data_IF_736894448647
#
_entry.id   IF_736894448647
#
_cell.length_a   1.000
_cell.length_b   1.000
_cell.length_c   1.000
_cell.angle_alpha   90.00
_cell.angle_beta   90.00
_cell.angle_gamma   90.00
#
_symmetry.space_group_name_H-M   'P 1'
#
loop_
_entity.id
_entity.type
_entity.pdbx_description
1 polymer ?
#
# COMPACT_ATOMS: atom_id res chain seq x y z
N UNK A 1 -18.17 -8.21 -25.94
CA UNK A 1 -18.50 -8.10 -24.31
C UNK A 1 -17.53 -7.71 -23.72
N UNK A 2 -17.25 -6.60 -23.08
CA UNK A 2 -16.19 -5.98 -22.17
C UNK A 2 -16.65 -7.05 -20.98
N UNK A 3 -17.36 -7.11 -20.35
CA UNK A 3 -17.76 -7.86 -19.29
C UNK A 3 -18.56 -9.00 -19.45
N UNK A 4 -17.73 -10.50 -18.94
CA UNK A 4 -18.65 -11.79 -19.04
C UNK A 4 -17.99 -12.53 -17.53
N UNK A 5 -19.02 -12.52 -16.81
CA UNK A 5 -18.51 -13.38 -15.13
C UNK A 5 -18.36 -14.69 -16.27
N UNK A 6 -16.77 -14.90 -16.05
CA UNK A 6 -16.28 -16.71 -16.60
C UNK A 6 -15.56 -17.49 -15.25
N UNK A 7 -15.50 -16.60 -13.97
CA UNK A 7 -15.00 -17.92 -12.67
C UNK A 7 -15.90 -17.04 -11.47
N UNK A 8 -16.07 -17.95 -11.10
CA UNK A 8 -16.68 -17.97 -9.37
C UNK A 8 -15.74 -18.50 -8.08
N UNK A 9 -15.80 -18.33 -7.35
CA UNK A 9 -14.72 -18.59 -5.99
C UNK A 9 -15.74 -18.68 -4.86
N UNK A 10 -16.08 -19.77 -3.87
CA UNK A 10 -16.98 -19.80 -2.61
C UNK A 10 -16.10 -18.82 -1.61
N UNK A 11 -15.38 -18.45 -2.00
CA UNK A 11 -14.57 -17.26 -1.05
C UNK A 11 -14.52 -15.50 -1.18
N UNK A 12 -14.25 -14.73 -0.39
CA UNK A 12 -13.76 -13.96 -0.58
C UNK A 12 -12.60 -13.21 -0.45
N UNK A 13 -11.89 -13.01 -2.15
CA UNK A 13 -10.58 -12.51 -2.11
C UNK A 13 -10.08 -11.56 -3.05
N UNK A 14 -9.51 -10.73 -2.64
CA UNK A 14 -9.36 -9.86 -4.02
C UNK A 14 -7.57 -10.57 -5.37
N UNK A 15 -8.08 -10.96 -6.52
CA UNK A 15 -7.29 -11.73 -7.11
C UNK A 15 -6.41 -11.03 -7.58
N UNK A 16 -6.67 -9.94 -7.96
CA UNK A 16 -5.41 -9.06 -8.01
C UNK A 16 -4.31 -8.69 -7.16
N UNK A 17 -3.97 -8.95 -5.85
CA UNK A 17 -3.27 -9.10 -5.05
C UNK A 17 -2.76 -10.51 -4.57
N UNK A 18 -3.31 -11.14 -5.19
CA UNK A 18 -3.04 -12.20 -5.23
C UNK A 18 -1.76 -12.41 -6.21
N UNK A 19 -1.75 -11.66 -7.47
CA UNK A 19 -1.20 -12.11 -8.59
C UNK A 19 -0.11 -10.88 -8.54
N UNK A 20 -0.02 -9.93 -7.82
CA UNK A 20 0.89 -8.71 -7.88
C UNK A 20 1.39 -8.32 -6.91
N UNK A 21 0.98 -9.02 -5.40
CA UNK A 21 1.61 -8.55 -4.09
C UNK A 21 2.06 -9.24 -3.55
N UNK A 22 1.85 -10.78 -4.09
CA UNK A 22 1.61 -12.32 -3.48
C UNK A 22 1.05 -12.59 -2.21
N UNK A 23 -0.02 -11.80 -1.60
CA UNK A 23 -0.74 -11.32 -0.59
C UNK A 23 -2.58 -11.96 -0.48
N UNK A 24 -2.01 -13.08 0.01
CA UNK A 24 -4.01 -13.81 0.30
C UNK A 24 -4.16 -13.65 1.75
N UNK A 25 -5.47 -13.10 1.30
CA UNK A 25 -6.30 -12.51 2.73
C UNK A 25 -7.36 -13.44 2.03
N UNK A 26 -8.04 -14.27 2.61
CA UNK A 26 -9.06 -14.46 2.25
C UNK A 26 -9.98 -14.67 3.41
N UNK A 27 -11.27 -14.59 3.19
CA UNK A 27 -12.43 -14.08 3.75
C UNK A 27 -13.47 -14.98 3.33
N UNK A 28 -14.39 -15.70 4.46
CA UNK A 28 -15.87 -16.26 4.26
C UNK A 28 -16.79 -14.82 3.35
N UNK A 29 -16.92 -15.89 1.75
CA UNK A 29 -18.28 -14.84 0.73
C UNK A 29 -17.76 -15.75 -0.26
N UNK A 30 -17.69 -14.73 -1.50
CA UNK A 30 -17.92 -15.29 -2.53
C UNK A 30 -17.23 -14.29 -3.24
N UNK A 31 -16.69 -14.49 -4.48
CA UNK A 31 -16.08 -13.59 -5.41
C UNK A 31 -16.53 -14.37 -6.86
N UNK A 32 -16.84 -13.27 -7.76
CA UNK A 32 -17.02 -13.78 -9.14
C UNK A 32 -15.80 -12.35 -10.07
N UNK A 33 -15.44 -13.30 -11.15
CA UNK A 33 -14.37 -12.63 -11.90
C UNK A 33 -14.88 -12.73 -12.96
N UNK A 34 -14.34 -11.83 -13.97
CA UNK A 34 -14.61 -11.19 -15.56
C UNK A 34 -13.15 -10.51 -16.37
N UNK A 35 -13.54 -11.15 -17.06
CA UNK A 35 -12.06 -10.96 -17.52
C UNK A 35 -12.51 -10.87 -19.48
N UNK A 36 -12.06 -9.81 -20.20
CA UNK A 36 -12.27 -10.11 -21.59
C UNK A 36 -11.33 -11.21 -22.55
N UNK A 37 -11.75 -10.84 -23.35
CA UNK A 37 -11.31 -12.88 -24.18
C UNK A 37 -9.71 -11.99 -24.56
N UNK A 38 -9.13 -10.83 -24.75
CA UNK A 38 -7.79 -10.00 -24.95
C UNK A 38 -6.99 -9.85 -23.64
N UNK A 39 -7.64 -10.22 -22.57
CA UNK A 39 -6.82 -10.02 -21.06
C UNK A 39 -6.79 -8.86 -20.68
N UNK A 40 -7.28 -7.53 -21.96
CA UNK A 40 -7.88 -6.13 -21.35
C UNK A 40 -8.39 -5.28 -20.31
N UNK A 41 -9.18 -5.82 -20.17
CA UNK A 41 -10.33 -4.89 -18.78
C UNK A 41 -10.27 -7.01 -18.33
N UNK A 42 -10.32 -7.05 -16.96
CA UNK A 42 -10.45 -7.63 -15.75
C UNK A 42 -10.74 -7.13 -14.92
N UNK A 43 -11.78 -7.80 -14.17
CA UNK A 43 -12.68 -7.53 -12.91
C UNK A 43 -12.59 -8.04 -12.12
N UNK A 44 -12.96 -8.12 -10.48
CA UNK A 44 -13.48 -8.90 -9.95
C UNK A 44 -14.70 -7.96 -9.03
N UNK A 45 -15.62 -8.77 -8.29
CA UNK A 45 -16.91 -8.52 -7.42
C UNK A 45 -16.67 -9.55 -6.04
N UNK A 46 -16.47 -9.13 -5.24
CA UNK A 46 -16.26 -10.02 -3.70
C UNK A 46 -16.78 -9.23 -2.75
N UNK A 47 -17.97 -10.20 -2.50
CA UNK A 47 -18.45 -10.46 -0.92
C UNK A 47 -18.33 -11.08 -0.11
N UNK A 48 -17.72 -10.34 1.19
CA UNK A 48 -17.25 -11.13 2.40
C UNK A 48 -18.29 -11.00 4.09
N UNK A 49 -18.29 -11.63 4.27
CA UNK A 49 -18.74 -11.49 5.68
C UNK A 49 -18.04 -11.92 7.13
N UNK A 50 -17.81 -10.88 7.84
CA UNK A 50 -17.24 -11.38 9.15
C UNK A 50 -18.46 -11.08 10.40
N UNK A 51 -17.85 -11.92 11.24
CA UNK A 51 -19.14 -12.13 12.14
C UNK A 51 -18.80 -10.11 12.87
N UNK A 52 -17.39 -10.11 13.01
CA UNK A 52 -16.87 -8.91 13.86
C UNK A 52 -16.86 -7.80 13.01
N UNK A 53 -16.55 -7.49 11.76
CA UNK A 53 -17.22 -6.49 11.21
C UNK A 53 -18.41 -6.64 9.81
N UNK A 54 -18.97 -7.34 9.75
CA UNK A 54 -20.23 -7.65 9.06
C UNK A 54 -20.05 -7.75 7.59
N UNK A 55 -21.03 -7.09 7.00
CA UNK A 55 -21.20 -7.42 5.51
C UNK A 55 -20.25 -6.54 4.17
N UNK A 56 -19.13 -7.00 3.61
CA UNK A 56 -17.87 -5.75 2.87
C UNK A 56 -18.53 -6.41 1.31
N UNK A 57 -18.30 -5.24 0.46
CA UNK A 57 -18.42 -5.35 -0.92
C UNK A 57 -17.48 -4.99 -0.97
N UNK A 58 -15.83 -5.56 -2.32
CA UNK A 58 -15.27 -4.90 -2.47
C UNK A 58 -15.29 -5.55 -3.94
N UNK A 59 -14.79 -4.07 -5.14
CA UNK A 59 -14.86 -4.79 -6.08
C UNK A 59 -13.48 -3.60 -6.68
N UNK A 60 -13.25 -4.17 -8.23
CA UNK A 60 -11.89 -3.41 -8.71
C UNK A 60 -12.48 -4.02 -10.61
N UNK A 61 -12.04 -2.71 -11.47
CA UNK A 61 -11.65 -2.91 -12.47
C UNK A 61 -10.40 -2.86 -13.13
N UNK A 62 -9.83 -2.90 -13.44
CA UNK A 62 -8.81 -3.29 -14.38
C UNK A 62 -8.65 -2.74 -15.80
N UNK A 63 -8.14 -1.75 -16.57
CA UNK A 63 -7.93 -1.91 -17.97
C UNK A 63 -6.95 -1.70 -18.42
N UNK A 64 -6.00 -2.17 -19.23
CA UNK A 64 -4.88 -2.03 -20.39
C UNK A 64 -5.25 -1.96 -21.61
N UNK A 65 -6.26 -2.05 -22.46
CA UNK A 65 -6.50 -2.00 -23.49
C UNK A 65 -5.42 -0.31 -23.99
N UNK A 66 -4.87 0.43 -23.83
CA UNK A 66 -4.19 1.87 -24.18
C UNK A 66 -2.81 1.87 -24.10
N UNK A 67 -2.20 1.01 -23.69
CA UNK A 67 -1.11 1.00 -23.40
C UNK A 67 -0.72 1.69 -22.19
N UNK A 68 -1.91 2.79 -21.41
CA UNK A 68 -2.27 2.61 -20.05
C UNK A 68 -2.68 1.86 -18.79
N UNK A 69 -2.43 1.53 -18.01
CA UNK A 69 -2.94 0.57 -17.13
C UNK A 69 -3.65 1.50 -16.46
N UNK A 70 -5.32 1.20 -16.29
CA UNK A 70 -6.22 2.42 -15.69
C UNK A 70 -6.73 1.42 -14.70
N UNK A 71 -6.86 1.91 -13.57
CA UNK A 71 -7.68 0.69 -12.50
C UNK A 71 -8.74 1.98 -11.76
N UNK A 72 -10.01 1.25 -11.33
CA UNK A 72 -10.97 1.89 -10.32
C UNK A 72 -11.02 0.94 -9.20
N UNK A 73 -11.55 0.90 -8.50
CA UNK A 73 -11.65 -0.10 -7.44
C UNK A 73 -12.49 0.91 -6.18
N UNK A 74 -13.22 -0.13 -5.55
CA UNK A 74 -14.28 0.15 -4.32
C UNK A 74 -14.44 -0.55 -3.29
N UNK A 75 -14.58 -0.09 -2.08
CA UNK A 75 -15.12 -0.78 -1.00
C UNK A 75 -16.35 -0.19 -0.36
N UNK A 76 -17.08 -1.04 -0.03
CA UNK A 76 -18.52 -0.46 0.53
C UNK A 76 -18.72 -1.79 2.09
N UNK A 77 -19.38 -1.39 3.05
CA UNK A 77 -20.05 -1.74 4.07
C UNK A 77 -18.83 -1.93 5.33
N UNK A 78 -19.07 -3.00 5.81
CA UNK A 78 -18.23 -3.51 7.26
C UNK A 78 -18.78 -2.11 8.59
N UNK A 79 -18.12 -2.66 9.64
CA UNK A 79 -18.55 -2.06 10.80
C UNK A 79 -17.57 -1.19 10.97
N UNK A 80 -17.43 -0.22 11.59
CA UNK A 80 -16.54 1.12 12.22
C UNK A 80 -16.47 0.99 13.40
N UNK A 81 -15.20 0.87 14.22
CA UNK A 81 -15.48 1.49 15.46
C UNK A 81 -14.39 2.39 16.12
N UNK A 82 -14.70 2.75 17.33
CA UNK A 82 -13.49 3.65 17.77
C UNK A 82 -13.20 2.94 18.81
N UNK A 83 -12.25 3.41 18.93
CA UNK A 83 -11.60 3.15 20.54
C UNK A 83 -11.19 4.49 21.41
N UNK A 84 -12.18 4.48 22.31
CA UNK A 84 -12.16 5.81 23.30
C UNK A 84 -11.36 5.45 24.17
N UNK A 85 -10.64 6.29 24.60
CA UNK A 85 -9.19 6.44 25.71
C UNK A 85 -10.11 6.50 26.91
N UNK A 86 -9.43 5.13 27.68
CA UNK A 86 -10.04 4.84 29.07
C UNK A 86 -11.01 4.04 28.93
N UNK A 87 -11.84 3.55 27.83
CA UNK A 87 -13.06 2.70 27.34
C UNK A 87 -11.88 0.88 26.81
N UNK A 88 -12.53 -0.19 27.60
CA UNK A 88 -12.06 -1.33 27.04
C UNK A 88 -12.59 -1.92 25.90
N UNK A 89 -13.72 -1.31 25.81
CA UNK A 89 -14.30 -1.74 24.50
C UNK A 89 -14.53 -0.94 23.52
N UNK A 90 -14.62 -1.04 21.89
CA UNK A 90 -14.63 -0.43 21.15
C UNK A 90 -16.23 0.25 20.43
N UNK A 91 -16.44 1.27 20.74
CA UNK A 91 -17.72 1.77 20.72
C UNK A 91 -17.95 1.48 18.79
N UNK A 92 -19.35 1.09 18.51
CA UNK A 92 -19.99 1.36 17.02
C UNK A 92 -20.16 2.49 16.70
N UNK A 93 -19.24 2.96 15.13
CA UNK A 93 -19.86 3.91 14.61
C UNK A 93 -21.20 3.64 13.46
N UNK A 94 -22.09 4.27 13.49
CA UNK A 94 -23.32 3.72 12.37
C UNK A 94 -23.45 4.00 11.09
N UNK A 95 -21.80 4.70 10.55
CA UNK A 95 -22.13 5.13 9.21
C UNK A 95 -21.00 3.97 9.04
N UNK A 96 -21.23 3.00 7.33
CA UNK A 96 -20.63 2.29 7.13
C UNK A 96 -19.46 2.60 6.45
N UNK A 97 -18.58 2.00 6.03
CA UNK A 97 -17.02 2.17 5.23
C UNK A 97 -17.49 2.34 4.22
N UNK A 98 -16.40 3.02 3.45
CA UNK A 98 -16.83 3.23 2.27
C UNK A 98 -15.56 3.90 1.42
N UNK A 99 -14.53 3.24 0.70
CA UNK A 99 -13.55 3.77 -0.47
C UNK A 99 -13.84 3.38 -1.77
N UNK A 100 -13.08 4.55 -2.47
CA UNK A 100 -13.46 4.80 -3.85
C UNK A 100 -11.02 4.90 -4.52
N UNK A 101 -11.10 4.04 -5.19
CA UNK A 101 -9.70 4.75 -5.63
C UNK A 101 -9.85 5.05 -6.80
N UNK A 102 -9.14 5.55 -7.58
CA UNK A 102 -8.72 5.28 -9.44
C UNK A 102 -7.37 5.46 -9.50
N UNK A 103 -6.67 4.80 -10.58
CA UNK A 103 -5.11 5.21 -10.60
C UNK A 103 -5.13 4.92 -12.03
N UNK A 104 -4.07 5.36 -12.70
CA UNK A 104 -3.32 5.24 -14.08
C UNK A 104 -1.90 5.80 -13.69
N UNK A 105 -1.33 4.37 -14.20
CA UNK A 105 -0.20 3.39 -14.80
C UNK A 105 0.48 3.46 -16.11
N UNK A 106 1.55 4.68 -16.40
CA UNK A 106 1.98 4.33 -17.58
C UNK A 106 3.14 3.13 -17.77
N UNK A 107 3.60 1.80 -18.50
CA UNK A 107 4.41 1.32 -18.50
C UNK A 107 5.32 1.64 -19.53
N UNK A 108 6.54 2.15 -19.75
CA UNK A 108 7.40 2.46 -20.65
C UNK A 108 8.61 1.17 -20.82
N UNK A 109 8.24 -0.09 -21.90
CA UNK A 109 9.15 -0.94 -21.62
C UNK A 109 10.12 -0.95 -22.61
N UNK A 110 11.23 -0.70 -22.67
CA UNK A 110 12.34 -0.82 -23.53
C UNK A 110 13.29 -1.70 -23.19
N UNK A 111 13.13 -3.05 -24.40
CA UNK A 111 13.79 -4.36 -24.21
C UNK A 111 15.01 -4.16 -25.17
N UNK A 112 16.12 -4.26 -24.71
CA UNK A 112 17.45 -4.13 -25.82
C UNK A 112 18.58 -5.35 -25.51
N UNK A 113 18.12 -6.10 -26.33
CA UNK A 113 19.31 -7.49 -25.98
C UNK A 113 18.66 -8.32 -24.84
N UNK A 114 19.52 -8.72 -23.81
CA UNK A 114 19.61 -9.41 -22.98
C UNK A 114 19.26 -8.38 -21.72
N UNK A 115 19.20 -7.29 -21.88
CA UNK A 115 18.30 -6.19 -20.75
C UNK A 115 17.13 -5.41 -20.91
N UNK A 116 16.03 -5.21 -20.06
CA UNK A 116 14.90 -4.91 -19.92
C UNK A 116 14.86 -3.75 -19.05
N UNK A 117 14.82 -2.64 -19.90
CA UNK A 117 14.41 -1.17 -18.73
C UNK A 117 12.96 -0.94 -19.08
N UNK A 118 12.65 -0.67 -17.85
CA UNK A 118 11.45 -0.07 -17.28
C UNK A 118 10.95 1.08 -17.34
N UNK A 119 10.54 2.26 -17.66
CA UNK A 119 9.90 3.53 -16.92
C UNK A 119 8.62 3.13 -16.43
N UNK A 120 8.06 3.65 -15.74
CA UNK A 120 6.81 3.97 -15.01
C UNK A 120 6.70 4.92 -14.20
N UNK A 121 5.21 5.74 -15.04
CA UNK A 121 4.79 6.56 -14.45
C UNK A 121 3.32 6.11 -13.76
N UNK A 122 3.22 6.69 -12.70
CA UNK A 122 1.64 6.20 -11.66
C UNK A 122 1.55 7.62 -11.43
N UNK A 123 0.02 7.75 -11.18
CA UNK A 123 -1.18 8.97 -10.56
C UNK A 123 -2.27 8.12 -10.24
N UNK A 124 -2.60 8.74 -9.02
CA UNK A 124 -3.66 7.17 -8.20
C UNK A 124 -4.55 8.35 -7.29
N UNK A 125 -5.62 8.60 -7.40
CA UNK A 125 -6.73 8.83 -6.20
C UNK A 125 -7.20 7.60 -5.40
N UNK A 126 -7.15 8.42 -3.73
CA UNK A 126 -8.06 7.08 -3.05
C UNK A 126 -8.81 8.07 -2.72
N UNK A 127 -10.04 7.88 -2.19
CA UNK A 127 -10.92 8.39 -1.26
C UNK A 127 -11.48 7.25 -0.52
N UNK A 128 -11.80 7.75 1.04
CA UNK A 128 -12.33 6.87 2.33
C UNK A 128 -12.85 7.82 3.19
N UNK A 129 -14.07 7.06 3.83
CA UNK A 129 -14.66 7.99 4.97
C UNK A 129 -14.10 7.16 6.29
N UNK A 130 -12.99 6.62 6.18
CA UNK A 130 -12.52 5.63 7.29
C UNK A 130 -12.24 6.64 8.38
N UNK A 131 -12.42 6.19 9.46
CA UNK A 131 -11.34 7.14 10.78
C UNK A 131 -9.87 6.57 10.58
N UNK A 132 -9.31 7.98 10.35
CA UNK A 132 -7.73 7.65 10.15
C UNK A 132 -7.11 7.77 11.43
N UNK A 133 -7.36 8.60 12.27
CA UNK A 133 -7.49 8.35 13.77
C UNK A 133 -8.15 8.88 14.33
N UNK A 134 -7.74 8.34 16.41
CA UNK A 134 -8.42 9.14 17.04
C UNK A 134 -7.25 9.67 17.91
N UNK A 135 -6.71 10.89 18.17
CA UNK A 135 -5.93 11.36 18.09
C UNK A 135 -6.57 11.77 19.97
N UNK A 136 -6.17 11.47 21.08
CA UNK A 136 -6.09 11.65 22.19
C UNK A 136 -4.95 12.21 22.89
N UNK A 137 -5.08 13.68 23.22
CA UNK A 137 -3.87 13.93 23.90
C UNK A 137 -4.30 13.74 25.21
N UNK A 138 -3.47 12.99 25.89
CA UNK A 138 -3.56 12.94 27.90
C UNK A 138 -2.77 14.33 28.09
N UNK A 139 -3.54 15.22 28.98
CA UNK A 139 -2.82 16.44 29.88
C UNK A 139 -3.18 15.46 31.23
N UNK A 140 -1.61 15.38 31.55
CA UNK A 140 -1.27 15.25 33.15
C UNK A 140 -1.73 16.47 33.81
N UNK A 141 -2.77 16.45 34.74
CA UNK A 141 -2.78 17.63 35.89
C UNK A 141 -2.08 17.28 37.24
N UNK A 142 -1.08 18.05 37.42
CA UNK A 142 -0.27 17.68 38.47
C UNK A 142 -1.36 18.05 39.43
N UNK A 143 -2.05 18.76 39.60
CA UNK A 143 -2.45 18.84 41.36
C UNK A 143 -3.72 17.66 41.67
N UNK A 144 -4.18 17.16 40.69
CA UNK A 144 -4.94 15.77 41.21
C UNK A 144 -4.16 14.42 40.87
N UNK A 145 -3.02 14.76 40.69
CA UNK A 145 -1.92 13.41 39.85
C UNK A 145 -2.96 12.48 38.95
N UNK A 146 -3.44 13.01 38.34
CA UNK A 146 -4.19 11.84 37.22
C UNK A 146 -4.53 12.62 35.85
N UNK A 147 -4.75 11.75 34.48
CA UNK A 147 -4.66 12.25 33.30
C UNK A 147 -6.34 12.96 32.88
N UNK A 148 -6.49 14.10 32.88
CA UNK A 148 -7.20 14.79 32.53
C UNK A 148 -7.74 15.43 31.35
N UNK A 149 -8.77 15.15 30.59
CA UNK A 149 -9.52 15.65 29.54
C UNK A 149 -8.41 14.84 28.12
N UNK A 150 -8.91 14.24 27.98
CA UNK A 150 -8.89 13.11 26.43
C UNK A 150 -9.95 14.32 25.63
N UNK A 151 -9.29 15.02 24.86
CA UNK A 151 -10.03 15.62 23.43
C UNK A 151 -9.87 14.38 22.83
N UNK A 152 -11.32 13.86 22.14
CA UNK A 152 -10.93 13.19 20.60
C UNK A 152 -11.14 14.14 20.10
N UNK A 153 -10.05 14.19 19.02
CA UNK A 153 -10.42 14.78 17.62
C UNK A 153 -10.69 13.70 16.69
N UNK A 154 -11.91 13.28 16.32
CA UNK A 154 -11.93 12.26 15.62
C UNK A 154 -12.34 13.00 14.40
N UNK A 155 -11.62 12.50 12.97
CA UNK A 155 -11.65 13.33 12.31
C UNK A 155 -12.84 12.62 10.97
N UNK A 156 -14.13 12.63 11.13
CA UNK A 156 -15.00 11.95 10.33
C UNK A 156 -15.07 12.71 8.40
N UNK A 157 -13.98 13.60 8.24
CA UNK A 157 -14.15 14.09 6.93
C UNK A 157 -13.31 13.27 5.66
N UNK A 158 -14.08 13.14 4.25
CA UNK A 158 -13.44 11.97 3.49
C UNK A 158 -11.89 11.95 3.55
N UNK A 159 -11.01 11.55 3.28
CA UNK A 159 -9.87 11.38 3.38
C UNK A 159 -9.26 11.26 1.49
N UNK A 160 -8.79 12.49 1.00
CA UNK A 160 -8.81 12.06 -0.58
C UNK A 160 -7.20 12.58 -0.40
N UNK A 161 -6.75 11.19 -0.98
CA UNK A 161 -5.09 11.30 -1.39
C UNK A 161 -4.85 11.12 -2.43
N UNK A 162 -3.96 11.91 -2.88
CA UNK A 162 -3.31 12.09 -4.49
C UNK A 162 -1.91 11.02 -4.40
N UNK A 163 -1.17 10.50 -4.90
CA UNK A 163 -0.49 9.81 -5.23
C UNK A 163 0.54 9.71 -6.61
N UNK A 164 1.75 10.53 -6.81
CA UNK A 164 2.29 10.29 -8.01
C UNK A 164 3.58 9.65 -8.16
N UNK A 165 3.79 8.68 -8.89
CA UNK A 165 4.55 7.92 -8.63
C UNK A 165 5.83 7.78 -9.68
N UNK A 166 7.05 7.93 -9.73
CA UNK A 166 7.75 7.32 -10.69
C UNK A 166 8.94 6.17 -10.88
N UNK A 167 8.84 5.50 -11.65
CA UNK A 167 9.83 3.88 -11.14
C UNK A 167 10.37 3.63 -12.43
N UNK A 168 11.90 3.53 -11.59
CA UNK A 168 12.83 3.10 -13.14
C UNK A 168 13.52 2.08 -12.73
N UNK A 169 13.46 0.70 -13.78
CA UNK A 169 14.60 -0.26 -13.71
C UNK A 169 15.19 -0.33 -14.98
N UNK A 170 16.46 -1.10 -14.51
CA UNK A 170 17.09 -1.70 -15.22
C UNK A 170 17.92 -3.13 -15.18
N UNK A 171 17.81 -3.76 -15.49
CA UNK A 171 18.21 -5.31 -14.82
C UNK A 171 18.58 -5.87 -16.29
N UNK A 172 19.10 -7.06 -16.13
CA UNK A 172 19.42 -8.24 -17.03
C UNK A 172 18.58 -9.46 -16.61
N UNK A 173 18.11 -9.96 -17.66
CA UNK A 173 17.12 -11.67 -17.88
C UNK A 173 17.69 -12.18 -16.94
N UNK A 174 17.00 -12.95 -15.75
CA UNK A 174 17.41 -14.02 -16.08
C UNK A 174 17.29 -15.23 -16.74
N UNK A 175 18.31 -15.89 -16.29
CA UNK A 175 19.15 -17.51 -16.63
C UNK A 175 18.65 -18.05 -15.65
N UNK A 176 17.91 -19.22 -16.30
CA UNK A 176 17.42 -20.53 -15.31
C UNK A 176 17.66 -20.85 -14.21
N UNK A 177 19.15 -20.73 -14.36
CA UNK A 177 19.71 -20.99 -13.02
C UNK A 177 19.97 -19.76 -12.08
N UNK A 178 19.78 -18.81 -12.75
CA UNK A 178 19.55 -17.86 -11.20
C UNK A 178 18.91 -17.71 -10.84
N UNK A 179 18.61 -17.18 -9.35
CA UNK A 179 17.68 -16.97 -8.48
C UNK A 179 17.37 -15.43 -8.13
N UNK A 180 18.26 -14.72 -8.79
CA UNK A 180 18.01 -13.51 -8.82
C UNK A 180 18.40 -13.01 -10.03
N UNK A 181 17.78 -11.57 -10.24
CA UNK A 181 18.62 -10.65 -11.43
C UNK A 181 20.48 -10.73 -11.17
N UNK A 182 21.07 -11.12 -11.91
CA UNK A 182 22.97 -11.02 -11.98
C UNK A 182 23.26 -9.57 -11.69
N UNK A 183 22.33 -8.71 -12.80
CA UNK A 183 22.79 -7.15 -12.66
C UNK A 183 21.85 -6.39 -12.95
N UNK A 184 21.42 -5.33 -12.11
CA UNK A 184 20.28 -4.26 -12.85
C UNK A 184 20.27 -3.56 -10.95
N UNK A 185 19.47 -2.25 -11.21
CA UNK A 185 19.12 -1.18 -10.56
C UNK A 185 17.67 -0.84 -10.99
N UNK A 186 16.78 -0.62 -9.38
CA UNK A 186 15.53 -0.15 -9.49
C UNK A 186 15.78 0.80 -8.46
N UNK A 187 15.04 2.21 -9.33
CA UNK A 187 14.90 3.73 -8.78
C UNK A 187 13.31 3.52 -8.43
N UNK A 188 12.33 4.40 -7.65
CA UNK A 188 11.65 5.01 -7.44
C UNK A 188 11.64 5.77 -6.57
N UNK A 189 10.51 7.13 -7.10
CA UNK A 189 9.80 7.84 -6.07
C UNK A 189 8.43 8.04 -6.14
N UNK A 190 7.93 8.44 -5.04
CA UNK A 190 6.53 8.85 -5.19
C UNK A 190 6.60 10.09 -4.16
N UNK A 191 5.44 10.62 -4.11
CA UNK A 191 4.68 11.92 -3.40
C UNK A 191 3.57 11.45 -3.32
N UNK A 192 2.70 11.44 -2.28
CA UNK A 192 1.45 11.82 -1.57
C UNK A 192 1.30 12.78 -1.06
N UNK A 193 -0.09 13.20 -1.84
CA UNK A 193 -0.70 14.30 -0.79
C UNK A 193 -2.45 14.24 -0.29
N UNK A 194 -2.67 15.14 0.26
CA UNK A 194 -4.03 15.52 1.15
C UNK A 194 -4.71 16.83 0.96
N UNK A 195 -4.60 16.79 -0.62
CA UNK A 195 -5.74 18.29 -0.82
C UNK A 195 -6.89 18.85 0.03
N UNK A 196 -7.30 17.72 0.38
CA UNK A 196 -8.25 18.50 1.15
C UNK A 196 -8.49 18.56 2.70
N UNK A 197 -7.45 18.12 3.62
CA UNK A 197 -7.46 17.64 4.62
C UNK A 197 -6.07 17.79 5.26
N UNK A 198 -5.61 18.99 5.90
CA UNK A 198 -4.70 20.05 6.53
C UNK A 198 -4.07 19.13 7.59
N UNK A 199 -4.25 17.94 8.00
CA UNK A 199 -4.25 17.67 9.03
C UNK A 199 -3.31 16.10 8.29
N UNK A 200 -3.77 16.22 7.69
CA UNK A 200 -2.12 14.95 6.83
C UNK A 200 -0.45 15.58 6.32
N UNK A 201 0.49 15.48 6.60
CA UNK A 201 1.65 16.17 6.00
C UNK A 201 1.82 15.38 4.67
N UNK A 202 2.37 15.73 3.73
CA UNK A 202 2.75 15.37 2.26
C UNK A 202 3.70 14.25 2.78
N UNK A 203 3.92 13.39 2.06
CA UNK A 203 5.26 12.62 1.79
C UNK A 203 5.68 12.38 0.70
N UNK A 204 6.84 12.08 0.40
CA UNK A 204 8.20 12.38 0.07
C UNK A 204 8.22 10.50 0.32
N UNK A 205 8.25 9.74 -0.58
CA UNK A 205 9.38 8.79 -0.39
C UNK A 205 10.13 7.95 -1.97
N UNK A 206 11.44 7.59 -1.10
CA UNK A 206 12.49 7.23 -2.72
C UNK A 206 12.87 6.02 -2.02
N UNK A 207 13.26 5.03 -2.75
CA UNK A 207 13.52 3.83 -2.83
C UNK A 207 14.63 3.79 -3.77
N UNK A 208 15.69 2.85 -3.52
CA UNK A 208 16.77 2.13 -4.13
C UNK A 208 17.02 0.78 -4.22
N UNK A 209 17.21 -0.02 -5.06
CA UNK A 209 17.78 -1.37 -5.09
C UNK A 209 18.68 -1.72 -6.01
N UNK A 210 19.93 -1.99 -5.84
CA UNK A 210 21.22 -2.27 -7.01
C UNK A 210 21.18 -3.79 -6.37
N UNK A 211 21.30 -4.64 -7.69
CA UNK A 211 21.64 -6.15 -8.03
C UNK A 211 22.94 -5.91 -8.56
N UNK A 212 24.17 -6.85 -8.10
CA UNK A 212 25.41 -7.03 -8.31
C UNK A 212 25.76 -9.04 -8.44
N UNK A 213 26.82 -9.31 -8.98
CA UNK A 213 27.43 -10.46 -8.68
C UNK A 213 27.89 -10.41 -7.63
N UNK A 214 27.46 -11.89 -6.82
CA UNK A 214 28.20 -12.01 -5.80
C UNK A 214 29.77 -12.49 -6.05
N UNK A 215 30.51 -13.00 -4.71
CA UNK A 215 32.52 -13.04 -5.44
C UNK A 215 31.91 -14.44 -5.25
N UNK A 216 31.34 -15.71 -6.22
CA UNK A 216 31.20 -16.52 -6.42
C UNK A 216 29.89 -16.83 -7.89
N UNK A 217 30.26 -17.63 -8.50
CA UNK A 217 29.23 -17.93 -9.55
C UNK A 217 28.47 -18.51 -8.91
N UNK A 218 27.06 -17.88 -9.70
CA UNK A 218 25.38 -17.58 -9.48
C UNK A 218 24.89 -16.94 -7.60
N UNK A 219 26.18 -16.56 -7.11
CA UNK A 219 25.79 -15.77 -6.00
C UNK A 219 25.32 -14.24 -6.39
N UNK A 220 24.84 -13.91 -5.74
CA UNK A 220 24.07 -12.71 -5.81
C UNK A 220 24.24 -11.61 -4.42
N UNK A 221 24.59 -10.56 -4.78
CA UNK A 221 24.61 -9.11 -3.61
C UNK A 221 23.71 -7.97 -4.22
N UNK A 222 22.68 -7.74 -2.52
CA UNK A 222 22.02 -7.39 -3.33
C UNK A 222 21.82 -5.98 -2.20
N UNK A 223 22.11 -4.80 -2.57
CA UNK A 223 22.21 -3.59 -1.88
C UNK A 223 20.13 -2.46 -1.94
N UNK A 224 19.75 -2.78 -0.92
CA UNK A 224 18.95 -1.34 -0.77
C UNK A 224 18.56 -0.62 -0.19
N UNK A 225 18.32 0.47 -0.78
CA UNK A 225 17.66 1.46 0.19
C UNK A 225 16.21 2.73 0.17
N UNK A 226 15.90 3.00 1.51
CA UNK A 226 14.93 3.79 1.04
C UNK A 226 15.03 4.78 1.97
N UNK A 227 14.05 6.29 1.70
CA UNK A 227 14.39 7.04 2.86
C UNK A 227 13.41 7.60 2.09
N UNK A 228 12.20 8.82 3.61
CA UNK A 228 11.10 8.75 3.01
C UNK A 228 10.84 10.04 4.35
N UNK A 229 10.09 11.12 3.96
CA UNK A 229 9.93 12.78 4.48
C UNK A 229 8.82 12.81 4.49
N UNK A 230 8.38 13.29 5.77
CA UNK A 230 7.08 14.05 5.82
C UNK A 230 7.11 15.67 5.60
N UNK A 231 6.18 16.45 4.69
CA UNK A 231 6.70 17.86 4.42
C UNK A 231 5.50 18.33 4.52
N UNK A 232 5.53 19.70 4.80
CA UNK A 232 3.87 20.18 5.64
C UNK A 232 3.38 20.26 6.73
N UNK A 233 2.87 20.89 7.25
CA UNK A 233 2.72 21.23 8.82
C UNK A 233 1.54 20.43 9.09
N UNK A 234 1.30 19.45 9.87
CA UNK A 234 0.85 19.20 10.62
C UNK A 234 0.12 20.28 11.64
N UNK A 235 -1.37 20.60 10.96
CA UNK A 235 -1.83 21.63 11.82
C UNK A 235 -2.68 20.92 12.61
N UNK A 236 -2.12 20.06 13.77
CA UNK A 236 -2.74 19.98 15.09
C UNK A 236 -2.38 21.67 16.07
N UNK A 237 -3.61 21.78 16.55
CA UNK A 237 -3.75 22.64 17.91
C UNK A 237 -2.31 22.65 18.83
N UNK A 238 -1.91 21.24 19.22
CA UNK A 238 -1.24 21.03 19.93
C UNK A 238 0.79 20.94 19.19
N UNK A 239 0.71 21.37 17.81
CA UNK A 239 1.96 21.44 17.10
C UNK A 239 2.56 19.62 17.13
N UNK A 240 1.84 18.34 17.41
CA UNK A 240 2.12 17.32 16.85
C UNK A 240 1.96 16.38 15.75
N UNK A 241 2.82 16.33 15.37
CA UNK A 241 2.46 15.25 13.78
C UNK A 241 2.16 14.07 14.04
N UNK A 242 0.49 13.18 14.34
CA UNK A 242 0.87 12.01 14.67
C UNK A 242 0.02 11.01 13.43
N UNK A 243 0.17 11.45 12.35
CA UNK A 243 -0.37 11.08 11.01
C UNK A 243 1.07 11.26 10.35
N UNK A 244 2.23 10.24 10.04
CA UNK A 244 2.78 10.39 9.15
C UNK A 244 2.58 9.02 8.51
N UNK A 245 2.25 9.19 7.13
CA UNK A 245 2.23 7.92 6.03
C UNK A 245 3.59 6.97 5.90
N UNK A 246 3.33 5.76 6.48
CA UNK A 246 4.57 5.05 6.62
C UNK A 246 4.75 4.16 5.25
N UNK A 247 6.13 4.03 4.91
CA UNK A 247 6.21 3.30 4.01
C UNK A 247 6.51 2.01 4.09
N UNK A 248 5.71 1.03 3.32
CA UNK A 248 6.05 -0.10 3.63
C UNK A 248 7.47 -0.90 2.86
N UNK A 249 7.88 0.14 2.36
CA UNK A 249 8.99 -0.25 1.99
C UNK A 249 10.10 -0.69 2.67
N UNK A 250 10.99 -1.36 2.62
CA UNK A 250 12.43 -1.93 3.49
C UNK A 250 12.42 -1.51 4.92
N UNK A 251 11.44 -2.65 5.29
CA UNK A 251 11.29 -2.44 7.17
C UNK A 251 11.86 -3.48 7.74
N UNK A 252 12.80 -2.92 8.53
CA UNK A 252 14.03 -3.79 9.19
C UNK A 252 13.50 -5.18 10.23
N UNK A 253 13.88 -6.19 10.16
CA UNK A 253 13.78 -7.47 10.06
C UNK A 253 13.21 -7.35 11.83
N UNK A 254 11.89 -7.88 12.50
CA UNK A 254 11.74 -8.03 13.89
C UNK A 254 11.33 -6.35 13.99
N UNK A 255 11.02 -5.41 12.95
CA UNK A 255 9.89 -4.75 13.48
C UNK A 255 8.44 -4.69 12.35
N UNK A 256 7.74 -3.94 13.50
CA UNK A 256 6.12 -3.95 12.43
C UNK A 256 6.25 -2.33 11.81
N UNK A 257 5.29 -2.43 10.42
CA UNK A 257 5.77 -0.79 9.94
C UNK A 257 4.46 0.16 11.45
N UNK A 258 4.06 -0.10 12.27
CA UNK A 258 3.16 0.41 13.42
C UNK A 258 4.65 0.67 14.31
N UNK A 259 5.49 0.14 14.29
CA UNK A 259 6.84 1.00 15.32
C UNK A 259 7.49 2.16 14.46
N UNK A 260 6.82 2.33 13.34
CA UNK A 260 8.04 3.12 12.70
C UNK A 260 7.44 4.35 12.45
N UNK A 261 7.52 5.37 13.49
CA UNK A 261 6.28 6.64 13.81
C UNK A 261 7.35 7.65 14.08
N UNK A 262 7.71 8.21 12.65
CA UNK A 262 9.01 9.16 12.27
C UNK A 262 8.89 10.20 11.73
N UNK A 263 9.51 11.58 11.63
CA UNK A 263 9.05 12.58 10.01
C UNK A 263 9.84 12.31 9.02
N UNK A 264 11.14 11.68 9.59
CA UNK A 264 11.77 10.92 8.51
C UNK A 264 12.33 10.09 9.30
N UNK A 265 12.37 8.82 7.94
CA UNK A 265 12.65 7.49 7.99
C UNK A 265 13.77 7.41 7.16
N UNK A 266 14.89 6.61 7.36
CA UNK A 266 15.71 5.97 6.45
C UNK A 266 15.88 4.19 6.64
N UNK A 267 16.03 3.53 6.18
CA UNK A 267 16.62 2.31 6.18
C UNK A 267 17.57 1.70 5.06
N UNK A 268 18.49 0.79 5.27
CA UNK A 268 19.43 0.57 4.10
C UNK A 268 19.47 -1.00 4.49
N UNK A 269 19.06 -1.89 3.49
CA UNK A 269 19.90 -3.38 3.79
C UNK A 269 21.07 -4.10 2.60
N UNK A 270 21.66 -4.70 3.13
CA UNK A 270 23.00 -5.51 2.15
C UNK A 270 22.32 -7.21 2.59
N UNK A 271 21.99 -7.79 1.15
CA UNK A 271 22.02 -9.05 1.14
C UNK A 271 22.44 -9.86 0.45
N UNK A 272 22.79 -10.96 0.76
CA UNK A 272 23.68 -11.85 0.34
C UNK A 272 23.82 -13.53 0.06
N UNK A 273 23.34 -13.54 -1.27
CA UNK A 273 22.96 -14.90 -1.53
C UNK A 273 23.33 -16.10 -1.94
N UNK A 274 23.54 -16.97 -1.27
CA UNK A 274 24.20 -18.13 -1.40
C UNK A 274 23.97 -19.56 -1.94
N UNK A 275 23.46 -19.91 -3.08
CA UNK A 275 23.23 -21.43 -3.18
C UNK A 275 23.81 -22.03 -2.94
N UNK A 276 23.08 -22.82 -1.99
CA UNK A 276 22.96 -24.24 -1.05
C UNK A 276 23.55 -25.41 -1.69
N UNK A 277 22.68 -25.28 -2.76
CA UNK A 277 22.31 -26.66 -3.48
C UNK A 277 22.04 -26.23 -4.57
N UNK A 278 22.52 -27.05 -5.31
CA UNK A 278 22.11 -27.18 -7.31
C UNK A 278 21.52 -29.02 -7.28
N UNK A 279 20.59 -28.99 -7.99
CA UNK A 279 20.27 -30.16 -8.03
C UNK A 279 20.42 -30.16 -9.48
#
# INVERSE_FOLDING_TARGET
HLFKVHSWMPVAVNPFKIIDEHDIDVQLGVTLISQNLLSSAESYLAYAWNHAEGSVVKGSLRYNGLGVELEVAGTYGGNQVIYAAGQAQPQPIPDKYYSLSAGATLPLVFAAGYRTRMLSLTAAWNFSNGLVANVGKLTYDEATHSFTNLQHIGYREGLHKLTFGIGYSNSVQLAHRDFITPRGYVLSASYALNPTNDHFSDLISVYGKLYTPGFAPHNSLTAAATYQTSIGGFKNPAGESFLSYKSARLIPRGFDSNDINSRNYFAASLDYQLPVWYP
#
